data_IF_427599033993
#
_entry.id   IF_427599033993
#
_cell.length_a   1.000
_cell.length_b   1.000
_cell.length_c   1.000
_cell.angle_alpha   90.00
_cell.angle_beta   90.00
_cell.angle_gamma   90.00
#
_symmetry.space_group_name_H-M   'P 1'
#
loop_
_entity.id
_entity.type
_entity.pdbx_description
1 polymer ?
#
# COMPACT_ATOMS: atom_id res chain seq x y z
N UNK A 1 17.75 42.98 11.61
CA UNK A 1 16.83 41.69 11.89
C UNK A 1 15.92 42.33 11.20
N UNK A 2 15.57 41.86 10.12
CA UNK A 2 14.03 42.76 9.13
C UNK A 2 12.83 41.57 10.21
N UNK A 3 12.04 42.13 10.90
CA UNK A 3 10.57 41.38 10.91
C UNK A 3 9.67 41.49 9.71
N UNK A 4 10.06 40.27 8.84
CA UNK A 4 9.12 40.33 7.49
C UNK A 4 7.49 40.44 7.69
N UNK A 5 7.34 41.53 7.81
CA UNK A 5 5.67 41.99 8.16
C UNK A 5 5.03 41.38 7.18
N UNK A 6 4.78 39.73 6.40
CA UNK A 6 3.62 39.80 5.80
C UNK A 6 2.11 40.60 5.86
N UNK A 7 2.43 41.25 4.81
CA UNK A 7 0.91 41.68 4.44
C UNK A 7 -0.46 40.63 4.68
N UNK A 8 -1.60 40.59 4.76
CA UNK A 8 -2.49 39.72 5.11
C UNK A 8 -3.02 39.23 3.56
N UNK A 9 -2.66 39.97 2.53
CA UNK A 9 -2.82 39.12 1.53
C UNK A 9 -1.61 38.41 0.89
N UNK A 10 -0.22 38.61 1.36
CA UNK A 10 0.80 37.89 1.28
C UNK A 10 0.41 36.54 2.26
N UNK A 11 0.16 36.64 3.39
CA UNK A 11 -0.41 35.97 4.10
C UNK A 11 -1.15 34.56 3.67
N UNK A 12 -1.92 35.18 3.08
CA UNK A 12 -3.40 33.99 2.18
C UNK A 12 -2.71 33.69 0.98
N UNK A 13 -1.96 34.36 0.23
CA UNK A 13 -1.44 33.40 -0.69
C UNK A 13 -0.31 32.65 -0.05
N UNK A 14 0.62 32.68 0.62
CA UNK A 14 1.94 31.64 1.31
C UNK A 14 0.75 30.71 1.60
N UNK A 15 -0.44 30.86 2.47
CA UNK A 15 -1.32 29.89 3.25
C UNK A 15 -1.75 29.02 2.21
N UNK A 16 -2.47 29.69 0.72
CA UNK A 16 -2.76 28.81 -0.14
C UNK A 16 -1.78 28.12 -1.06
N UNK A 17 -0.48 28.46 -0.92
CA UNK A 17 0.80 27.96 -1.81
C UNK A 17 1.32 26.74 -0.69
N UNK A 18 1.36 26.94 0.55
CA UNK A 18 1.60 25.76 1.53
C UNK A 18 0.60 24.78 1.14
N UNK A 19 -0.85 25.16 1.07
CA UNK A 19 -1.94 24.05 0.79
C UNK A 19 -1.89 23.38 -0.49
N UNK A 20 -1.56 24.28 -1.21
CA UNK A 20 -1.43 23.42 -2.39
C UNK A 20 -0.15 22.19 -2.15
N UNK A 21 1.25 22.54 -1.99
CA UNK A 21 2.33 22.05 -1.82
C UNK A 21 1.68 20.75 -0.71
N UNK A 22 1.23 21.19 0.34
CA UNK A 22 0.95 19.93 1.00
C UNK A 22 -0.46 18.83 0.91
N UNK A 23 -1.41 19.20 -0.69
CA UNK A 23 -2.27 18.67 -0.79
C UNK A 23 -1.71 17.57 -2.05
N UNK A 24 -0.58 17.83 -2.39
CA UNK A 24 0.60 17.34 -3.62
C UNK A 24 1.18 16.67 -2.77
N UNK A 25 1.76 16.50 -1.50
CA UNK A 25 2.68 15.52 -0.90
C UNK A 25 1.64 14.42 -0.55
N UNK A 26 0.46 14.47 -0.60
CA UNK A 26 -0.54 13.95 0.53
C UNK A 26 -1.28 12.71 -0.39
N UNK A 27 -0.63 12.95 -1.78
CA UNK A 27 -1.44 11.87 -2.72
C UNK A 27 -0.01 10.86 -2.80
N UNK A 28 1.24 10.86 -2.63
CA UNK A 28 1.89 9.77 -2.08
C UNK A 28 1.47 8.73 -1.94
N UNK A 29 0.90 8.44 -0.52
CA UNK A 29 0.95 7.62 0.45
C UNK A 29 -0.87 6.56 -0.21
N UNK A 30 -1.51 7.66 -0.70
CA UNK A 30 -2.57 6.94 -1.24
C UNK A 30 -2.28 6.14 -2.54
N UNK A 31 -1.09 6.70 -3.19
CA UNK A 31 -0.72 5.72 -4.75
C UNK A 31 0.33 4.74 -3.77
N UNK A 32 0.64 4.66 -2.52
CA UNK A 32 2.00 3.31 -2.13
C UNK A 32 0.71 2.25 -1.91
N UNK A 33 -0.42 3.02 -0.85
CA UNK A 33 -1.37 1.55 -0.64
C UNK A 33 -2.15 0.86 -1.78
N UNK A 34 -2.34 1.62 -2.64
CA UNK A 34 -2.96 1.22 -4.12
C UNK A 34 -2.02 0.46 -4.60
N UNK A 35 -0.75 0.72 -5.21
CA UNK A 35 0.37 -0.26 -5.68
C UNK A 35 0.55 -1.10 -4.98
N UNK A 36 0.47 -1.45 -3.21
CA UNK A 36 0.85 -2.35 -2.61
C UNK A 36 -0.14 -3.60 -2.81
N UNK A 37 -1.21 -3.25 -2.61
CA UNK A 37 -2.56 -3.31 -2.90
C UNK A 37 -2.76 -4.41 -4.01
N UNK A 38 -1.74 -4.00 -5.42
CA UNK A 38 -2.25 -4.78 -6.43
C UNK A 38 -0.80 -5.28 -6.73
N UNK A 39 -0.21 -5.13 -6.21
CA UNK A 39 1.06 -5.87 -5.86
C UNK A 39 1.08 -7.18 -5.09
N UNK A 40 0.06 -6.99 -4.17
CA UNK A 40 -0.38 -8.62 -3.19
C UNK A 40 -1.02 -9.35 -4.08
N UNK A 41 -1.69 -8.82 -5.03
CA UNK A 41 -2.50 -9.71 -5.07
C UNK A 41 -1.99 -10.44 -6.50
N UNK A 42 -0.73 -10.13 -7.44
CA UNK A 42 -0.12 -10.22 -8.43
C UNK A 42 1.12 -11.27 -7.69
N UNK A 43 1.01 -10.92 -6.73
CA UNK A 43 2.34 -12.02 -5.70
C UNK A 43 1.86 -13.06 -5.74
N UNK A 44 1.18 -13.31 -4.73
CA UNK A 44 0.51 -14.37 -4.42
C UNK A 44 0.46 -15.70 -5.68
N UNK A 45 -0.53 -15.46 -6.81
CA UNK A 45 -0.44 -16.19 -7.89
C UNK A 45 1.23 -16.59 -8.41
N UNK A 46 1.90 -15.48 -8.38
CA UNK A 46 3.14 -15.68 -8.99
C UNK A 46 4.28 -16.50 -8.21
N UNK A 47 3.87 -16.42 -6.84
CA UNK A 47 4.70 -17.12 -5.89
C UNK A 47 4.22 -18.83 -5.89
N UNK A 48 2.90 -18.95 -5.70
CA UNK A 48 2.58 -20.19 -5.80
C UNK A 48 2.00 -21.27 -7.12
N UNK A 49 1.91 -20.48 -8.04
CA UNK A 49 1.17 -20.81 -9.60
C UNK A 49 2.26 -20.84 -10.39
N UNK A 50 3.68 -20.39 -9.84
CA UNK A 50 4.31 -19.73 -11.07
C UNK A 50 5.13 -20.83 -11.22
N UNK A 51 5.58 -21.78 -12.47
CA UNK A 51 6.86 -22.25 -12.32
C UNK A 51 8.26 -21.66 -12.40
N UNK A 52 8.93 -22.14 -12.23
CA UNK A 52 10.38 -21.76 -12.13
C UNK A 52 10.89 -20.63 -13.27
N UNK A 53 11.33 -19.32 -13.10
CA UNK A 53 11.84 -18.89 -11.66
C UNK A 53 10.89 -17.95 -11.40
N UNK A 54 9.34 -17.46 -11.68
CA UNK A 54 8.96 -17.34 -11.23
C UNK A 54 8.43 -17.09 -9.66
N UNK A 55 8.66 -17.72 -8.71
CA UNK A 55 8.51 -17.60 -7.66
C UNK A 55 9.83 -17.22 -6.85
N UNK A 56 10.91 -16.92 -7.25
CA UNK A 56 12.30 -16.31 -6.90
C UNK A 56 11.92 -14.95 -7.42
N UNK A 57 11.16 -14.47 -8.27
CA UNK A 57 11.33 -13.26 -8.50
C UNK A 57 10.58 -12.50 -7.76
N UNK A 58 9.29 -13.32 -7.78
CA UNK A 58 8.14 -12.62 -7.09
C UNK A 58 8.41 -12.17 -5.53
N UNK A 59 9.58 -13.56 -4.84
CA UNK A 59 10.06 -13.60 -3.97
C UNK A 59 10.94 -12.12 -3.65
N UNK A 60 11.46 -12.21 -4.71
CA UNK A 60 13.23 -11.29 -4.42
C UNK A 60 12.14 -9.29 -4.83
N UNK A 61 11.55 -9.55 -5.75
CA UNK A 61 10.34 -8.03 -6.31
C UNK A 61 9.55 -7.81 -4.67
N UNK A 62 9.08 -8.88 -3.93
CA UNK A 62 8.41 -8.38 -2.93
C UNK A 62 9.48 -8.10 -1.90
N UNK A 63 10.55 -8.53 -1.43
CA UNK A 63 11.79 -8.05 -0.47
C UNK A 63 11.93 -6.23 -0.78
N UNK A 64 12.00 -6.00 -2.62
CA UNK A 64 12.52 -4.99 -2.30
C UNK A 64 11.45 -3.74 -2.29
N UNK A 65 9.95 -4.26 -2.57
CA UNK A 65 8.97 -3.77 -2.95
C UNK A 65 8.73 -3.34 -0.84
N UNK A 66 8.94 -4.16 -0.46
CA UNK A 66 8.92 -3.86 0.95
C UNK A 66 10.33 -2.97 1.81
N UNK A 67 11.57 -3.39 1.66
CA UNK A 67 12.29 -2.20 1.39
C UNK A 67 12.08 -0.81 1.23
N UNK A 68 11.72 -0.85 -0.02
CA UNK A 68 11.57 0.63 -0.43
C UNK A 68 10.22 1.42 0.09
N UNK A 69 9.30 0.83 0.33
CA UNK A 69 8.11 1.13 1.38
C UNK A 69 8.93 1.67 2.53
N UNK A 70 9.87 0.47 3.35
CA UNK A 70 10.05 1.16 4.35
C UNK A 70 11.11 2.30 4.76
N UNK A 71 11.84 2.52 3.32
CA UNK A 71 12.55 3.52 3.23
C UNK A 71 11.79 5.09 2.92
N UNK A 72 10.61 5.05 2.41
CA UNK A 72 9.18 5.69 1.82
C UNK A 72 8.86 6.43 2.75
N UNK A 73 8.24 5.68 4.03
CA UNK A 73 7.61 6.10 5.30
C UNK A 73 8.80 6.43 5.81
N UNK A 74 9.67 6.10 6.44
CA UNK A 74 10.77 6.80 7.31
C UNK A 74 11.61 8.13 6.97
N UNK A 75 10.85 7.90 5.09
CA UNK A 75 11.26 9.56 4.83
C UNK A 75 10.10 10.76 4.92
N UNK A 76 9.43 9.81 4.78
CA UNK A 76 7.98 10.88 4.71
C UNK A 76 7.66 11.43 6.32
N UNK A 77 8.55 10.99 7.73
CA UNK A 77 8.09 11.48 8.89
C UNK A 77 7.11 12.30 9.04
N UNK A 78 5.89 12.50 8.20
CA UNK A 78 4.65 13.50 8.53
C UNK A 78 3.56 12.57 9.64
N UNK A 79 3.63 13.09 10.37
CA UNK A 79 2.44 12.99 11.58
C UNK A 79 1.37 13.26 11.27
N UNK A 80 0.64 13.08 9.93
CA UNK A 80 -0.55 13.71 9.54
C UNK A 80 -1.95 12.30 10.39
N UNK A 81 -2.61 13.14 11.47
CA UNK A 81 -3.41 12.27 12.52
C UNK A 81 -4.28 11.52 11.69
N UNK A 82 -4.44 12.21 10.45
CA UNK A 82 -5.73 11.35 9.64
C UNK A 82 -4.88 10.00 8.92
N UNK A 83 -4.04 9.85 8.81
CA UNK A 83 -2.69 8.87 8.54
C UNK A 83 -2.66 8.27 9.38
N UNK A 84 -2.30 8.11 10.86
CA UNK A 84 -2.20 7.92 12.13
C UNK A 84 -3.07 6.87 12.28
N UNK A 85 -4.63 7.87 11.66
CA UNK A 85 -6.50 6.82 12.30
C UNK A 85 -6.19 5.97 11.21
N UNK A 86 -6.23 6.03 9.91
CA UNK A 86 -6.19 5.17 8.54
C UNK A 86 -5.26 3.73 8.65
N UNK A 87 -4.15 4.38 9.04
CA UNK A 87 -3.11 2.92 8.85
C UNK A 87 -3.13 2.31 9.97
N UNK A 88 -3.49 2.11 11.17
CA UNK A 88 -3.57 1.02 11.70
C UNK A 88 -4.72 -0.07 11.63
N UNK A 89 -5.81 0.64 11.40
CA UNK A 89 -7.29 -0.53 10.99
C UNK A 89 -6.43 -0.74 9.39
N UNK A 90 -6.28 -0.69 8.74
CA UNK A 90 -5.71 -0.97 6.99
C UNK A 90 -4.75 -1.99 7.46
N UNK A 91 -3.65 -1.74 8.02
CA UNK A 91 -2.36 -2.32 8.15
C UNK A 91 -2.71 -3.87 8.80
N UNK A 92 -3.65 -3.79 10.58
CA UNK A 92 -4.08 -4.61 10.69
C UNK A 92 -5.37 -5.62 9.87
N UNK A 93 -5.84 -5.14 8.86
CA UNK A 93 -7.15 -5.60 7.96
C UNK A 93 -6.14 -5.77 7.12
N UNK A 94 -4.83 -5.40 6.94
CA UNK A 94 -4.06 -6.21 5.92
C UNK A 94 -3.66 -7.00 5.96
N UNK A 95 -2.58 -7.43 7.21
CA UNK A 95 -2.03 -8.34 7.97
C UNK A 95 -2.77 -9.81 7.89
N UNK A 96 -3.76 -9.45 8.60
CA UNK A 96 -4.90 -10.75 8.84
C UNK A 96 -5.36 -10.83 7.22
N UNK A 97 -5.84 -10.22 6.27
CA UNK A 97 -6.25 -10.90 4.76
C UNK A 97 -4.99 -11.39 4.39
N UNK A 98 -3.38 -10.95 4.96
CA UNK A 98 -2.31 -11.24 3.79
C UNK A 98 -2.23 -12.77 4.39
N UNK A 99 -2.27 -13.00 5.97
CA UNK A 99 -2.01 -14.00 6.39
C UNK A 99 -3.13 -15.42 5.81
N UNK A 100 -4.11 -15.15 4.90
CA UNK A 100 -4.82 -16.00 4.50
C UNK A 100 -4.41 -16.81 3.20
N UNK A 101 -4.24 -16.47 2.43
CA UNK A 101 -3.32 -16.60 1.43
C UNK A 101 -2.13 -17.41 1.39
N UNK A 102 -1.11 -17.11 2.62
CA UNK A 102 0.15 -17.72 3.16
C UNK A 102 -0.16 -19.15 3.81
N UNK A 103 -1.14 -18.80 4.50
CA UNK A 103 -1.60 -20.25 5.01
C UNK A 103 -2.21 -21.44 4.48
N UNK A 104 -2.86 -20.64 3.41
CA UNK A 104 -3.18 -21.66 2.24
C UNK A 104 -2.81 -22.08 1.31
N UNK A 105 -1.70 -21.48 0.90
CA UNK A 105 -0.68 -21.60 -0.54
C UNK A 105 0.50 -22.81 0.46
N UNK A 106 1.16 -22.40 1.71
CA UNK A 106 1.90 -23.28 2.44
C UNK A 106 1.32 -24.57 2.65
N UNK A 107 0.20 -24.50 3.61
CA UNK A 107 -0.14 -25.42 4.48
C UNK A 107 -1.01 -26.20 4.25
N UNK A 108 -2.00 -25.79 2.93
CA UNK A 108 -3.68 -26.22 2.50
C UNK A 108 -3.15 -26.92 0.83
N UNK A 109 -2.37 -26.28 -0.07
CA UNK A 109 -2.66 -26.48 -1.44
C UNK A 109 -1.85 -27.51 -2.19
N UNK A 110 -2.36 -28.58 -2.69
CA UNK A 110 -1.68 -29.36 -2.81
C UNK A 110 -0.84 -29.73 -4.03
N UNK A 111 0.06 -30.51 -3.93
CA UNK A 111 1.63 -30.14 -5.52
C UNK A 111 0.99 -30.19 -6.48
N UNK A 112 -0.26 -30.61 -6.96
CA UNK A 112 -0.52 -30.56 -8.35
C UNK A 112 -2.03 -29.73 -8.21
N UNK A 113 -1.98 -28.56 -8.15
CA UNK A 113 -3.32 -27.50 -8.06
C UNK A 113 -4.18 -28.07 -8.92
N UNK A 114 -5.18 -27.90 -8.71
CA UNK A 114 -6.51 -27.96 -9.61
C UNK A 114 -6.79 -26.85 -10.05
N UNK A 115 -7.70 -26.62 -11.45
CA UNK A 115 -8.28 -25.45 -11.32
C UNK A 115 -8.82 -24.55 -10.02
N UNK A 116 -9.82 -25.76 -9.67
CA UNK A 116 -10.53 -24.55 -8.28
C UNK A 116 -9.40 -24.51 -7.44
N UNK A 117 -8.63 -24.98 -6.89
CA UNK A 117 -7.61 -24.82 -6.39
C UNK A 117 -6.72 -22.81 -7.00
N UNK A 118 -6.60 -23.26 -8.18
CA UNK A 118 -6.30 -21.86 -9.06
C UNK A 118 -7.23 -20.66 -8.83
N UNK A 119 -8.55 -20.89 -8.99
CA UNK A 119 -9.20 -19.88 -8.66
C UNK A 119 -9.56 -19.48 -7.55
N UNK A 120 -9.48 -20.40 -6.94
CA UNK A 120 -9.47 -20.32 -4.84
C UNK A 120 -8.63 -19.02 -4.55
N UNK A 121 -6.97 -19.86 -5.01
CA UNK A 121 -5.79 -19.02 -4.63
C UNK A 121 -5.58 -17.45 -4.81
N UNK A 122 -6.13 -17.10 -6.49
CA UNK A 122 -6.18 -16.05 -6.90
C UNK A 122 -7.64 -14.79 -6.46
N UNK A 123 -8.34 -15.70 -6.27
CA UNK A 123 -9.83 -14.89 -4.93
C UNK A 123 -8.98 -14.68 -3.88
N UNK A 124 -8.36 -15.31 -2.99
CA UNK A 124 -7.73 -15.08 -1.65
C UNK A 124 -6.73 -14.07 -2.07
N UNK A 125 -5.81 -14.22 -3.29
CA UNK A 125 -4.92 -13.06 -3.61
C UNK A 125 -5.70 -11.70 -3.51
N UNK A 126 -6.56 -11.11 -4.57
CA UNK A 126 -7.51 -10.20 -4.47
C UNK A 126 -8.61 -9.85 -3.00
N UNK A 127 -8.24 -10.40 -2.25
CA UNK A 127 -9.35 -10.22 -1.22
C UNK A 127 -8.18 -9.59 -0.48
N UNK A 128 -7.40 -10.09 -0.42
CA UNK A 128 -5.38 -9.95 0.44
C UNK A 128 -5.36 -8.34 0.17
N UNK A 129 -5.16 -8.01 -0.93
CA UNK A 129 -4.85 -6.70 -1.51
C UNK A 129 -6.16 -5.36 -1.35
N UNK A 130 -7.03 -5.90 -1.23
CA UNK A 130 -8.66 -5.34 -0.87
C UNK A 130 -8.53 -3.77 0.32
N UNK A 131 -7.96 -4.18 1.29
CA UNK A 131 -8.01 -3.48 2.40
C UNK A 131 -6.79 -2.39 2.10
N UNK A 132 -5.98 -2.32 1.33
CA UNK A 132 -4.83 -1.39 0.91
C UNK A 132 -5.54 -0.87 -0.18
N UNK A 133 -5.67 -1.22 -1.20
CA UNK A 133 -6.69 -0.71 -2.59
C UNK A 133 -8.09 0.30 -2.00
N UNK A 134 -8.47 -0.31 -0.97
CA UNK A 134 -9.61 0.40 -0.34
C UNK A 134 -9.10 1.80 0.48
N UNK A 135 -7.86 1.40 1.49
CA UNK A 135 -7.63 2.70 2.48
C UNK A 135 -6.66 3.55 1.32
N UNK A 136 -5.94 3.10 -0.07
CA UNK A 136 -5.63 4.02 -0.91
C UNK A 136 -6.78 4.88 -1.58
N UNK A 137 -7.76 4.02 -1.84
CA UNK A 137 -9.28 4.96 -2.78
C UNK A 137 -9.48 6.33 -2.00
N UNK A 138 -9.78 5.60 -0.36
CA UNK A 138 -10.21 6.59 0.90
C UNK A 138 -9.38 7.74 0.98
N UNK A 139 -8.36 7.35 0.79
CA UNK A 139 -7.04 8.49 1.08
C UNK A 139 -6.97 9.39 0.12
N UNK A 140 -7.31 9.00 -1.04
CA UNK A 140 -7.60 9.43 -1.99
C UNK A 140 -8.54 10.69 -2.50
N UNK A 141 -10.04 10.20 -1.85
CA UNK A 141 -11.30 10.62 -1.88
C UNK A 141 -11.75 11.52 -0.91
N UNK A 142 -10.90 11.34 0.55
CA UNK A 142 -11.69 12.19 1.84
C UNK A 142 -10.81 13.22 1.52
N UNK A 143 -10.54 14.50 0.55
CA UNK A 143 -9.69 15.32 0.48
C UNK A 143 -10.19 16.41 -0.40
#
# INVERSE_FOLDING_TARGET
MARDHFTPDEALQEIGRVGRRVRHSSHGPGRAYLFVGLATMVYWPAMFLGGYPLPLLAGLGWIVLTVALCVYWARLRVHDRLMKRINGPVSAAYVVTMMVPFVVGVWLMPDRPTAGWTVALAALSVLAGLPLVYGGLRLMRNR
#
